data_IF_232954984009
#
_entry.id   IF_232954984009
#
_cell.length_a   1.000
_cell.length_b   1.000
_cell.length_c   1.000
_cell.angle_alpha   90.00
_cell.angle_beta   90.00
_cell.angle_gamma   90.00
#
_symmetry.space_group_name_H-M   'P 1'
#
loop_
_entity.id
_entity.type
_entity.pdbx_description
1 polymer ?
#
# COMPACT_ATOMS: atom_id res chain seq x y z
N UNK A 1 29.23 24.00 -1.73
CA UNK A 1 29.06 22.52 -1.88
C UNK A 1 29.47 21.47 -0.58
N UNK A 2 28.91 21.99 0.45
CA UNK A 2 28.85 21.54 1.71
C UNK A 2 28.29 19.86 1.35
N UNK A 3 29.29 18.79 1.76
CA UNK A 3 29.08 17.47 1.85
C UNK A 3 28.80 16.90 3.30
N UNK A 4 27.58 17.04 3.37
CA UNK A 4 27.02 16.51 4.74
C UNK A 4 27.73 14.73 4.59
N UNK A 5 28.62 14.30 5.76
CA UNK A 5 29.35 13.10 6.18
C UNK A 5 28.10 11.91 6.86
N UNK A 6 27.62 11.90 5.98
CA UNK A 6 26.73 10.67 6.44
C UNK A 6 27.61 9.11 6.92
N UNK A 7 27.53 8.93 8.09
CA UNK A 7 28.66 8.08 8.29
C UNK A 7 27.63 6.80 9.02
N UNK A 8 27.99 5.37 8.20
CA UNK A 8 27.64 4.33 8.53
C UNK A 8 27.13 3.92 9.30
N UNK A 9 27.74 4.34 10.83
CA UNK A 9 27.62 4.04 12.22
C UNK A 9 26.79 4.97 12.61
N UNK A 10 25.81 5.56 12.19
CA UNK A 10 24.60 6.36 12.63
C UNK A 10 23.47 5.92 12.11
N UNK A 11 23.28 5.22 11.04
CA UNK A 11 21.89 4.38 10.49
C UNK A 11 21.89 3.04 11.67
N UNK A 12 22.50 2.59 11.89
CA UNK A 12 22.42 1.84 12.79
C UNK A 12 21.90 1.80 14.53
N UNK A 13 22.13 3.33 14.48
CA UNK A 13 22.10 3.35 16.18
C UNK A 13 20.96 3.94 16.44
N UNK A 14 19.98 4.16 15.69
CA UNK A 14 18.52 5.15 16.27
C UNK A 14 17.33 4.42 15.96
N UNK A 15 17.28 3.25 16.63
CA UNK A 15 16.64 1.99 16.79
C UNK A 15 16.62 1.65 18.22
N UNK A 16 17.21 2.79 18.95
CA UNK A 16 16.46 2.07 20.14
C UNK A 16 16.67 3.83 20.93
N UNK A 17 15.26 3.86 21.99
CA UNK A 17 15.20 4.53 22.90
C UNK A 17 14.19 5.82 22.37
N UNK A 18 12.87 6.12 22.39
CA UNK A 18 12.09 7.29 23.24
C UNK A 18 11.10 6.13 23.73
N UNK A 19 11.19 6.08 25.32
CA UNK A 19 10.18 5.66 26.45
C UNK A 19 9.88 7.23 27.17
N UNK A 20 8.97 7.48 26.17
CA UNK A 20 7.87 8.90 27.06
C UNK A 20 6.81 8.20 27.66
N UNK A 21 6.45 7.34 28.72
CA UNK A 21 5.50 7.35 29.25
C UNK A 21 4.51 8.52 29.22
N UNK A 22 3.54 8.84 28.34
CA UNK A 22 2.36 9.79 28.53
C UNK A 22 1.62 8.95 28.95
N UNK A 23 0.97 9.18 30.50
CA UNK A 23 -0.57 8.49 30.94
C UNK A 23 -1.53 8.71 30.74
N UNK A 24 -2.05 8.38 29.70
CA UNK A 24 -3.29 7.90 28.63
C UNK A 24 -4.45 7.84 30.15
N UNK A 25 -5.54 8.44 29.95
CA UNK A 25 -6.58 8.31 30.74
C UNK A 25 -7.01 6.81 30.15
N UNK A 26 -7.13 6.13 31.00
CA UNK A 26 -7.23 4.18 31.06
C UNK A 26 -9.04 4.19 30.63
N UNK A 27 -8.02 3.34 29.34
CA UNK A 27 -9.74 3.11 28.57
C UNK A 27 -9.67 1.70 28.85
N UNK A 28 -10.96 1.54 29.03
CA UNK A 28 -11.54 0.47 29.97
C UNK A 28 -11.48 -0.90 28.68
N UNK A 29 -10.52 -1.21 29.06
CA UNK A 29 -10.17 -2.87 28.21
C UNK A 29 -11.51 -3.05 28.22
N UNK A 30 -12.52 -2.96 27.63
CA UNK A 30 -13.52 -4.93 27.35
C UNK A 30 -12.88 -6.04 27.32
N UNK A 31 -12.61 -6.54 27.86
CA UNK A 31 -11.83 -8.38 27.85
C UNK A 31 -12.43 -8.68 26.62
N UNK A 32 -11.80 -8.61 26.06
CA UNK A 32 -11.54 -9.38 24.36
C UNK A 32 -12.07 -11.36 25.10
N UNK A 33 -12.96 -11.56 24.37
CA UNK A 33 -12.60 -13.22 24.50
C UNK A 33 -11.35 -13.89 24.73
N UNK A 34 -10.93 -14.57 25.34
CA UNK A 34 -9.59 -15.28 25.76
C UNK A 34 -9.92 -16.54 24.68
N UNK A 35 -9.05 -16.37 22.67
CA UNK A 35 -9.06 -16.81 22.12
C UNK A 35 -8.14 -17.79 22.50
N UNK A 36 -8.20 -19.25 21.67
CA UNK A 36 -7.22 -20.11 21.66
C UNK A 36 -7.02 -20.57 20.85
N UNK A 37 -5.69 -21.17 20.38
CA UNK A 37 -5.42 -21.91 19.01
C UNK A 37 -4.74 -20.76 18.28
N UNK A 38 -4.53 -20.49 16.94
CA UNK A 38 -4.01 -20.42 15.98
C UNK A 38 -4.32 -19.46 14.88
N UNK A 39 -4.12 -17.80 14.56
CA UNK A 39 -4.39 -17.40 12.60
C UNK A 39 -3.11 -17.94 12.10
N UNK A 40 -3.41 -17.51 10.93
CA UNK A 40 -2.32 -17.69 9.70
C UNK A 40 -2.84 -16.68 8.78
N UNK A 41 -1.97 -15.86 8.61
CA UNK A 41 -1.90 -14.94 7.74
C UNK A 41 -0.85 -14.70 6.61
N UNK A 42 -1.24 -14.33 5.28
CA UNK A 42 -0.33 -14.41 4.53
C UNK A 42 -0.45 -12.59 4.13
N UNK A 43 0.79 -12.40 3.87
CA UNK A 43 0.88 -10.68 3.71
C UNK A 43 1.89 -10.46 3.32
N UNK A 44 2.65 -8.98 3.18
CA UNK A 44 3.49 -8.45 2.38
C UNK A 44 4.33 -8.34 3.54
N UNK A 45 5.97 -8.59 2.83
CA UNK A 45 7.20 -7.51 3.85
C UNK A 45 7.15 -6.41 4.28
N UNK A 46 6.68 -5.37 3.48
CA UNK A 46 6.39 -4.38 4.13
C UNK A 46 4.97 -4.10 5.09
N UNK A 47 4.10 -5.15 5.06
CA UNK A 47 3.06 -5.24 5.81
C UNK A 47 3.36 -6.32 7.08
N UNK A 48 4.04 -6.27 7.12
CA UNK A 48 4.52 -7.20 8.09
C UNK A 48 4.11 -6.89 9.75
N UNK A 49 2.98 -7.27 10.07
CA UNK A 49 2.20 -7.13 11.82
C UNK A 49 3.72 -7.21 13.24
N UNK A 50 4.57 -7.47 12.39
CA UNK A 50 5.96 -7.64 13.37
C UNK A 50 5.12 -6.94 14.96
N UNK A 51 5.04 -5.41 14.98
CA UNK A 51 4.68 -4.44 15.89
C UNK A 51 3.16 -5.26 16.68
N UNK A 52 2.40 -5.78 15.98
CA UNK A 52 1.26 -5.94 16.29
C UNK A 52 1.30 -7.39 16.84
N UNK A 53 2.10 -8.14 16.46
CA UNK A 53 2.12 -9.98 16.66
C UNK A 53 2.06 -10.03 18.01
N UNK A 54 3.45 -9.53 18.49
CA UNK A 54 3.52 -9.82 20.39
C UNK A 54 1.99 -9.49 20.91
N UNK A 55 1.62 -7.74 20.77
CA UNK A 55 0.39 -6.99 21.30
C UNK A 55 -1.05 -8.03 21.27
N UNK A 56 -1.44 -8.69 19.98
CA UNK A 56 -2.38 -9.06 19.37
C UNK A 56 -2.31 -10.64 20.81
N UNK A 57 -1.15 -11.34 20.19
CA UNK A 57 -1.00 -12.90 20.99
C UNK A 57 -0.97 -12.50 22.36
N UNK A 58 -0.75 -11.31 23.16
CA UNK A 58 -0.72 -10.67 24.42
C UNK A 58 -2.33 -10.89 24.99
N UNK A 59 -3.22 -9.81 23.93
CA UNK A 59 -4.26 -9.19 24.35
C UNK A 59 -5.20 -10.63 23.84
N UNK A 60 -4.91 -11.20 23.16
CA UNK A 60 -6.45 -12.59 22.64
C UNK A 60 -5.83 -13.80 22.85
N UNK A 61 -4.71 -14.18 23.46
CA UNK A 61 -4.02 -15.63 23.63
C UNK A 61 -4.10 -16.23 22.50
N UNK A 62 -4.32 -15.93 21.34
CA UNK A 62 -4.57 -16.96 20.06
C UNK A 62 -3.01 -16.42 19.43
N UNK A 63 -2.11 -17.41 18.92
CA UNK A 63 -1.29 -17.43 18.15
C UNK A 63 -1.30 -16.75 16.78
N UNK A 64 -0.47 -15.99 16.47
CA UNK A 64 -0.49 -15.12 14.85
C UNK A 64 1.29 -15.72 14.16
N UNK A 65 0.77 -16.51 13.18
CA UNK A 65 1.67 -17.09 12.32
C UNK A 65 1.43 -16.25 10.95
N UNK A 66 2.62 -15.81 10.57
CA UNK A 66 2.80 -14.29 9.57
C UNK A 66 3.42 -15.45 8.26
N UNK A 67 3.13 -15.39 7.10
CA UNK A 67 3.77 -15.93 5.97
C UNK A 67 3.76 -15.05 4.64
N UNK A 68 5.24 -14.06 4.82
CA UNK A 68 5.45 -13.06 3.80
C UNK A 68 5.11 -13.92 1.85
N UNK A 69 4.20 -13.01 1.16
CA UNK A 69 4.17 -13.37 -0.06
C UNK A 69 3.98 -12.15 -1.04
N UNK A 70 5.16 -11.89 -1.38
CA UNK A 70 5.47 -10.45 -1.88
C UNK A 70 4.70 -10.01 -3.57
N UNK A 71 3.42 -11.00 -3.75
CA UNK A 71 2.81 -10.82 -4.87
C UNK A 71 1.24 -11.33 -4.62
N UNK A 72 1.08 -10.67 -5.30
CA UNK A 72 -0.74 -11.04 -5.38
C UNK A 72 -0.81 -11.88 -6.17
N UNK A 73 -0.28 -11.95 -7.67
CA UNK A 73 -0.52 -13.03 -8.49
C UNK A 73 -0.50 -14.25 -7.72
N UNK A 74 0.92 -14.92 -7.11
CA UNK A 74 1.59 -15.67 -6.24
C UNK A 74 0.42 -15.76 -5.35
N UNK A 75 -0.01 -14.70 -4.46
CA UNK A 75 -1.22 -15.24 -3.10
C UNK A 75 -2.41 -15.73 -3.84
N UNK A 76 -2.84 -15.48 -5.12
CA UNK A 76 -4.19 -15.81 -5.41
C UNK A 76 -3.75 -17.20 -5.95
N UNK A 77 -2.60 -17.44 -7.21
CA UNK A 77 -2.29 -18.73 -7.91
C UNK A 77 -1.92 -20.07 -6.49
N UNK A 78 -1.69 -19.51 -5.08
CA UNK A 78 -1.42 -20.32 -3.75
C UNK A 78 -2.39 -21.18 -3.14
N UNK A 79 -3.10 -20.05 -2.92
CA UNK A 79 -4.96 -19.91 -2.59
C UNK A 79 -5.50 -20.35 -3.67
N UNK A 80 -6.07 -20.67 -4.83
CA UNK A 80 -6.24 -21.01 -5.54
C UNK A 80 -6.26 -22.62 -5.77
N UNK A 81 -4.87 -23.01 -5.19
CA UNK A 81 -4.15 -24.49 -5.65
C UNK A 81 -4.36 -25.27 -3.75
N UNK A 82 -4.61 -24.23 -3.16
CA UNK A 82 -5.63 -24.75 -1.86
C UNK A 82 -6.78 -25.42 -1.57
N UNK A 83 -7.60 -24.47 -2.47
CA UNK A 83 -8.66 -24.28 -2.57
C UNK A 83 -9.56 -26.27 -2.54
N UNK A 84 -10.77 -26.63 -1.81
CA UNK A 84 -11.44 -25.42 -0.79
C UNK A 84 -11.01 -25.67 0.16
N UNK A 85 -9.91 -26.37 0.67
CA UNK A 85 -9.43 -26.16 2.17
C UNK A 85 -8.08 -25.32 2.25
N UNK A 86 -8.15 -24.04 2.43
CA UNK A 86 -7.03 -23.52 2.61
C UNK A 86 -6.27 -23.57 3.87
N UNK A 87 -4.61 -22.95 3.69
CA UNK A 87 -4.06 -23.18 5.28
C UNK A 87 -3.88 -21.73 5.78
N UNK A 88 -4.50 -20.87 5.03
CA UNK A 88 -4.44 -19.23 5.40
C UNK A 88 -5.86 -18.81 5.85
N UNK A 89 -5.66 -18.29 6.85
CA UNK A 89 -7.01 -17.14 7.31
C UNK A 89 -7.44 -16.13 7.09
N UNK A 90 -6.35 -15.20 7.15
CA UNK A 90 -6.31 -14.26 6.85
C UNK A 90 -4.99 -13.85 5.48
N UNK A 91 -5.43 -12.81 4.88
CA UNK A 91 -4.61 -12.28 3.55
C UNK A 91 -4.69 -11.38 3.22
N UNK A 92 -3.82 -10.13 2.80
CA UNK A 92 -3.81 -9.04 2.45
C UNK A 92 -4.07 -8.91 0.63
N UNK A 93 -4.48 -8.33 0.45
CA UNK A 93 -5.36 -7.59 -0.72
C UNK A 93 -5.67 -6.66 -1.21
N UNK A 94 -4.73 -6.53 -2.62
CA UNK A 94 -5.63 -5.05 -2.92
C UNK A 94 -6.76 -4.80 -3.54
N UNK A 95 -7.36 -3.43 -3.22
CA UNK A 95 -8.61 -3.41 -3.90
C UNK A 95 -8.97 -3.62 -5.52
N UNK A 96 -7.91 -3.19 -6.15
CA UNK A 96 -7.89 -3.37 -7.47
C UNK A 96 -8.02 -5.21 -8.13
N UNK A 97 -7.88 -5.77 -6.80
CA UNK A 97 -7.65 -7.23 -7.17
C UNK A 97 -8.94 -7.89 -6.69
N UNK A 98 -9.53 -7.62 -5.82
CA UNK A 98 -10.88 -8.19 -5.26
C UNK A 98 -12.02 -8.81 -6.23
N UNK A 99 -12.28 -8.15 -7.57
CA UNK A 99 -12.88 -9.29 -8.49
C UNK A 99 -12.30 -10.99 -8.35
N UNK A 100 -11.52 -10.39 -8.83
CA UNK A 100 -10.33 -11.54 -9.47
C UNK A 100 -10.44 -12.91 -8.09
N UNK A 101 -10.02 -12.83 -6.96
CA UNK A 101 -10.26 -13.33 -5.98
C UNK A 101 -12.24 -13.59 -5.58
N UNK A 102 -12.43 -12.94 -5.51
CA UNK A 102 -14.28 -13.35 -5.67
C UNK A 102 -14.48 -14.08 -6.31
N UNK A 103 -14.23 -13.89 -7.99
CA UNK A 103 -15.31 -14.59 -9.55
C UNK A 103 -14.33 -16.00 -9.27
N UNK A 104 -13.15 -16.05 -8.27
CA UNK A 104 -12.75 -17.47 -8.00
C UNK A 104 -13.20 -18.22 -7.13
N UNK A 105 -14.11 -17.43 -5.98
CA UNK A 105 -14.77 -18.15 -4.49
C UNK A 105 -13.73 -17.93 -3.40
N UNK A 106 -12.55 -17.30 -3.34
CA UNK A 106 -11.35 -17.20 -2.81
C UNK A 106 -11.49 -16.34 -1.40
N UNK A 107 -12.38 -15.82 -1.40
CA UNK A 107 -12.69 -15.26 -0.13
C UNK A 107 -13.96 -15.25 0.43
N UNK A 108 -14.24 -15.07 1.52
CA UNK A 108 -14.95 -14.64 2.07
C UNK A 108 -16.23 -13.71 2.52
N UNK A 109 -16.84 -13.12 1.97
CA UNK A 109 -17.80 -11.94 2.66
C UNK A 109 -17.51 -11.56 4.03
N UNK A 110 -17.21 -10.51 4.33
CA UNK A 110 -16.78 -9.90 5.43
C UNK A 110 -17.82 -9.65 6.43
N UNK A 111 -18.28 -10.19 7.81
CA UNK A 111 -19.17 -10.26 8.80
C UNK A 111 -18.99 -8.92 9.44
N UNK A 112 -19.17 -7.59 9.30
CA UNK A 112 -18.82 -6.51 9.86
C UNK A 112 -19.77 -6.64 11.16
N UNK A 113 -20.33 -7.41 11.48
CA UNK A 113 -21.46 -7.32 12.94
C UNK A 113 -20.64 -8.53 14.15
N UNK A 114 -19.22 -9.19 13.56
CA UNK A 114 -18.58 -9.57 14.69
C UNK A 114 -17.34 -8.70 15.03
N UNK A 115 -17.19 -7.68 14.21
CA UNK A 115 -15.97 -6.79 14.26
C UNK A 115 -16.46 -5.69 15.06
N UNK A 116 -16.22 -5.56 16.46
CA UNK A 116 -16.72 -4.58 17.47
C UNK A 116 -15.88 -3.08 16.92
N UNK A 117 -14.71 -3.55 16.63
CA UNK A 117 -13.94 -2.29 16.46
C UNK A 117 -14.36 -1.61 15.04
N UNK A 118 -14.93 -2.42 13.90
CA UNK A 118 -15.17 -1.61 12.79
C UNK A 118 -15.53 -0.20 12.44
N UNK A 119 -16.06 0.51 13.85
CA UNK A 119 -16.24 2.08 13.43
C UNK A 119 -15.28 2.95 13.90
N UNK A 120 -13.93 1.89 14.17
CA UNK A 120 -12.65 2.93 14.61
C UNK A 120 -11.93 2.81 12.92
N UNK A 121 -12.17 2.64 11.64
CA UNK A 121 -11.94 2.39 10.53
C UNK A 121 -13.03 4.11 10.14
N UNK A 122 -11.75 4.55 9.51
CA UNK A 122 -12.32 6.33 8.95
C UNK A 122 -13.58 5.85 7.54
N UNK A 123 -14.61 6.68 7.92
CA UNK A 123 -15.89 6.29 6.94
C UNK A 123 -15.50 6.20 5.91
N UNK A 124 -14.52 7.33 4.85
CA UNK A 124 -13.49 7.25 3.26
C UNK A 124 -13.71 5.84 3.32
N UNK A 125 -12.81 4.75 3.64
CA UNK A 125 -12.49 3.60 3.93
C UNK A 125 -13.58 2.60 4.29
N UNK A 126 -13.79 2.68 5.29
CA UNK A 126 -14.78 1.77 5.48
C UNK A 126 -16.51 1.64 5.00
N UNK A 127 -16.77 2.90 4.09
CA UNK A 127 -17.73 3.18 2.96
C UNK A 127 -17.63 3.18 2.00
N UNK A 128 -16.27 2.65 1.52
CA UNK A 128 -15.98 2.93 0.27
C UNK A 128 -15.93 1.66 -0.64
N UNK A 129 -16.08 1.81 -2.15
CA UNK A 129 -16.00 1.00 -3.27
C UNK A 129 -14.78 -0.18 -3.13
N UNK A 130 -13.81 0.20 -2.32
CA UNK A 130 -12.51 -0.67 -2.06
C UNK A 130 -12.75 -1.61 -1.24
N UNK A 131 -13.30 -1.74 -0.63
CA UNK A 131 -14.00 -2.73 -0.33
C UNK A 131 -15.46 -3.29 0.15
N UNK A 132 -15.97 -2.67 -0.87
CA UNK A 132 -17.40 -3.12 -1.16
C UNK A 132 -17.52 -3.25 -2.24
N UNK A 133 -18.23 -4.50 -2.70
CA UNK A 133 -18.56 -5.24 -3.76
C UNK A 133 -19.79 -5.39 -3.90
N UNK A 134 -21.19 -5.13 -4.73
CA UNK A 134 -22.09 -5.94 -4.69
C UNK A 134 -23.00 -5.59 -2.95
N UNK A 135 -22.66 -4.48 -2.66
CA UNK A 135 -23.11 -3.68 -1.01
C UNK A 135 -22.66 -5.11 -0.17
N UNK A 136 -21.43 -5.81 -0.45
CA UNK A 136 -20.92 -6.98 0.84
C UNK A 136 -19.88 -6.30 0.79
N UNK A 137 -19.18 -6.28 1.96
CA UNK A 137 -17.70 -6.00 2.45
C UNK A 137 -16.90 -7.17 2.59
N UNK A 138 -15.78 -6.84 1.95
CA UNK A 138 -15.07 -8.29 1.40
C UNK A 138 -13.60 -8.22 2.27
N UNK A 139 -13.47 -7.09 2.60
CA UNK A 139 -11.99 -6.53 3.51
C UNK A 139 -11.59 -5.96 4.51
N UNK A 140 -11.16 -6.13 5.78
CA UNK A 140 -11.00 -4.72 6.66
C UNK A 140 -9.89 -3.75 5.77
N UNK A 141 -10.14 -2.45 5.53
CA UNK A 141 -9.06 -1.41 5.14
C UNK A 141 -7.84 -1.52 6.28
N UNK A 142 -7.04 -1.15 5.91
CA UNK A 142 -5.65 -1.48 6.89
C UNK A 142 -4.44 -0.73 6.46
N UNK A 143 -4.56 0.03 5.10
CA UNK A 143 -3.34 0.91 4.50
C UNK A 143 -4.20 1.24 3.34
N UNK A 144 -3.74 2.71 3.32
CA UNK A 144 -3.77 3.38 2.11
C UNK A 144 -2.63 4.01 1.68
N UNK A 145 -2.35 4.69 0.41
CA UNK A 145 -1.83 5.61 -0.22
C UNK A 145 -1.97 5.83 -1.33
N UNK A 146 -0.98 6.96 -2.29
CA UNK A 146 -1.48 7.21 -3.08
C UNK A 146 0.24 6.90 -3.77
N UNK A 147 0.05 7.47 -5.21
CA UNK A 147 1.08 7.67 -5.94
C UNK A 147 1.40 8.83 -5.92
N UNK A 148 2.62 9.76 -6.03
CA UNK A 148 2.63 11.48 -5.86
C UNK A 148 4.35 11.55 -6.69
N UNK A 149 4.66 12.95 -6.88
CA UNK A 149 5.69 13.25 -7.58
C UNK A 149 6.38 13.45 -6.32
N UNK A 150 7.34 12.70 -6.60
CA UNK A 150 8.59 12.72 -5.10
C UNK A 150 9.86 13.58 -5.80
N UNK A 151 9.86 14.71 -5.05
CA UNK A 151 10.83 15.72 -5.48
C UNK A 151 12.16 16.46 -4.77
N UNK A 152 13.28 16.70 -5.15
CA UNK A 152 14.25 17.28 -4.44
C UNK A 152 14.32 18.60 -4.27
N UNK A 153 14.07 19.40 -2.90
CA UNK A 153 13.68 20.64 -3.18
C UNK A 153 14.44 21.76 -3.43
N UNK A 154 15.83 21.52 -3.71
CA UNK A 154 16.81 21.81 -3.77
C UNK A 154 17.30 22.33 -5.29
N UNK A 155 16.59 21.50 -6.11
CA UNK A 155 16.57 21.03 -7.75
C UNK A 155 14.98 21.51 -8.41
N UNK A 156 14.42 21.08 -8.16
CA UNK A 156 12.75 21.18 -8.48
C UNK A 156 11.73 22.05 -7.81
N UNK A 157 11.47 23.06 -8.27
CA UNK A 157 10.81 24.09 -7.49
C UNK A 157 8.99 23.69 -6.97
N UNK A 158 8.27 24.22 -5.93
CA UNK A 158 6.97 23.74 -6.36
C UNK A 158 6.19 23.73 -7.31
N UNK A 159 6.34 24.82 -7.93
CA UNK A 159 5.57 25.09 -9.62
C UNK A 159 5.69 23.84 -10.04
N UNK A 160 6.86 23.79 -10.97
CA UNK A 160 7.34 22.12 -11.55
C UNK A 160 6.94 21.11 -11.03
N UNK A 161 6.47 20.86 -9.62
CA UNK A 161 6.11 19.35 -9.25
C UNK A 161 4.67 19.55 -9.10
N UNK A 162 4.06 20.15 -9.89
CA UNK A 162 2.41 20.73 -10.18
C UNK A 162 1.55 19.79 -11.27
N UNK A 163 2.52 19.03 -12.19
CA UNK A 163 2.70 18.44 -13.28
C UNK A 163 3.11 16.94 -13.27
N UNK A 164 2.56 16.30 -14.08
CA UNK A 164 3.20 15.12 -14.31
C UNK A 164 4.32 15.15 -15.64
N UNK A 165 4.05 15.95 -16.43
CA UNK A 165 5.15 17.16 -17.77
C UNK A 165 6.61 16.94 -17.17
N UNK A 166 6.49 17.35 -15.54
CA UNK A 166 7.93 17.49 -15.34
C UNK A 166 8.61 15.96 -15.35
N UNK A 167 8.02 15.08 -14.83
CA UNK A 167 9.03 13.62 -14.77
C UNK A 167 9.21 13.63 -16.24
N UNK A 168 8.80 13.69 -17.44
CA UNK A 168 9.42 13.72 -18.66
C UNK A 168 9.62 14.83 -19.45
N UNK A 169 10.49 16.00 -18.42
CA UNK A 169 11.07 17.31 -18.90
C UNK A 169 12.55 16.43 -19.64
N UNK A 170 12.95 17.42 -20.51
CA UNK A 170 14.17 17.23 -21.13
C UNK A 170 15.12 18.06 -20.22
N UNK A 171 14.50 19.18 -18.88
CA UNK A 171 15.37 19.32 -18.02
C UNK A 171 16.30 18.69 -16.91
N UNK A 172 14.97 17.54 -16.81
CA UNK A 172 15.40 16.16 -15.45
C UNK A 172 15.65 14.89 -16.66
N UNK A 173 15.96 15.04 -17.92
CA UNK A 173 15.99 13.97 -18.39
C UNK A 173 17.65 12.97 -17.86
N UNK A 174 16.85 11.80 -17.80
CA UNK A 174 18.24 10.73 -17.14
C UNK A 174 18.40 11.23 -15.23
N UNK A 175 17.41 11.78 -14.92
CA UNK A 175 17.76 12.09 -12.81
C UNK A 175 15.99 11.98 -13.09
N UNK A 176 15.18 11.09 -13.57
CA UNK A 176 14.28 10.30 -12.83
C UNK A 176 14.14 8.97 -12.68
N UNK A 177 12.96 8.27 -12.16
CA UNK A 177 12.74 7.18 -11.76
C UNK A 177 11.22 7.57 -11.39
N UNK A 178 10.73 5.78 -11.96
CA UNK A 178 9.42 5.64 -12.01
C UNK A 178 8.85 4.41 -11.94
N UNK A 179 7.42 3.68 -10.98
CA UNK A 179 7.22 2.48 -11.01
C UNK A 179 6.80 2.08 -12.58
N UNK A 180 6.66 1.36 -13.67
CA UNK A 180 6.48 0.87 -14.48
C UNK A 180 5.38 0.59 -14.58
N UNK A 181 4.88 -0.39 -13.48
CA UNK A 181 3.35 -1.37 -13.78
C UNK A 181 2.27 -0.15 -13.37
N UNK A 182 2.78 0.85 -12.38
CA UNK A 182 1.60 2.19 -12.30
C UNK A 182 1.42 3.28 -12.90
N UNK A 183 2.56 3.48 -13.99
CA UNK A 183 2.49 4.47 -14.94
C UNK A 183 1.88 4.50 -15.76
N UNK A 184 0.42 3.45 -16.06
CA UNK A 184 -0.25 3.28 -17.06
C UNK A 184 -1.33 4.36 -16.35
N UNK A 185 -2.06 4.44 -15.12
CA UNK A 185 -2.85 4.56 -14.68
C UNK A 185 -2.74 6.42 -14.69
N UNK A 186 -0.90 6.71 -14.07
CA UNK A 186 -0.65 8.13 -14.25
C UNK A 186 -0.73 8.71 -15.90
N UNK A 187 -0.22 7.78 -16.82
CA UNK A 187 -0.14 8.75 -18.06
C UNK A 187 -1.76 8.72 -18.60
N UNK A 188 -2.81 7.69 -18.10
CA UNK A 188 -4.12 7.79 -18.62
C UNK A 188 -4.98 9.25 -18.05
N UNK A 189 -4.30 9.99 -16.70
CA UNK A 189 -5.04 11.15 -16.28
C UNK A 189 -4.21 12.27 -16.59
N UNK A 190 -2.72 11.92 -17.35
CA UNK A 190 -2.20 13.34 -17.93
C UNK A 190 -2.74 13.23 -19.45
N UNK A 191 -3.32 12.27 -19.99
CA UNK A 191 -4.26 12.25 -21.17
C UNK A 191 -5.62 13.02 -20.88
N UNK A 192 -6.24 13.13 -19.66
CA UNK A 192 -7.38 13.68 -19.37
C UNK A 192 -8.60 12.63 -19.15
N UNK A 193 -7.55 10.82 -19.39
CA UNK A 193 -8.80 10.10 -19.40
C UNK A 193 -8.91 9.69 -17.96
N UNK A 194 -10.20 8.83 -17.36
CA UNK A 194 -10.35 8.24 -15.85
C UNK A 194 -8.52 7.28 -15.95
N UNK A 195 -8.02 7.33 -14.63
CA UNK A 195 -6.87 6.55 -14.62
C UNK A 195 -7.18 5.40 -14.07
N UNK A 196 -8.49 4.53 -13.94
CA UNK A 196 -8.80 3.38 -13.52
C UNK A 196 -9.09 3.33 -14.99
N UNK A 197 -8.76 1.98 -15.29
CA UNK A 197 -8.97 1.11 -16.34
C UNK A 197 -10.69 0.10 -16.41
N UNK A 198 -11.02 0.20 -15.19
CA UNK A 198 -12.32 -0.20 -14.82
C UNK A 198 -13.52 0.58 -15.23
N UNK A 199 -13.44 1.68 -15.40
CA UNK A 199 -14.39 2.92 -16.59
C UNK A 199 -14.41 2.80 -17.84
N UNK A 200 -13.62 1.39 -18.59
CA UNK A 200 -13.34 1.28 -19.79
C UNK A 200 -14.07 0.01 -20.47
N UNK A 201 -14.27 -0.61 -19.25
CA UNK A 201 -14.54 -2.22 -19.56
C UNK A 201 -16.31 -2.96 -20.19
N UNK A 202 -17.13 -1.96 -20.48
CA UNK A 202 -18.02 -1.80 -21.13
C UNK A 202 -17.78 -1.29 -22.52
N UNK A 203 -16.14 -0.97 -22.99
CA UNK A 203 -16.09 -0.53 -24.26
C UNK A 203 -14.82 -0.95 -24.46
N UNK A 204 -14.28 -2.37 -24.97
CA UNK A 204 -13.20 -2.85 -24.98
C UNK A 204 -11.93 -2.14 -26.13
N UNK A 205 -12.80 -1.59 -26.99
CA UNK A 205 -12.25 -1.04 -28.54
C UNK A 205 -11.93 0.53 -27.77
N UNK A 206 -12.52 0.75 -27.33
CA UNK A 206 -12.62 2.38 -26.77
C UNK A 206 -10.75 1.96 -25.39
N UNK A 207 -11.04 1.29 -24.43
CA UNK A 207 -9.65 0.49 -23.63
C UNK A 207 -8.56 0.42 -24.36
N UNK A 208 -8.81 -0.39 -24.87
CA UNK A 208 -7.45 -0.63 -25.93
C UNK A 208 -6.95 0.44 -26.77
N UNK A 209 -7.52 1.17 -27.61
CA UNK A 209 -6.89 2.76 -27.99
C UNK A 209 -6.20 3.43 -26.88
N UNK A 210 -6.78 3.74 -25.62
CA UNK A 210 -6.28 4.39 -24.91
C UNK A 210 -4.49 4.02 -24.16
N UNK A 211 -5.00 1.97 -24.10
CA UNK A 211 -3.52 2.07 -23.13
C UNK A 211 -2.88 1.71 -24.70
N UNK A 212 -2.91 1.56 -25.90
CA UNK A 212 -2.18 1.91 -26.89
C UNK A 212 -1.13 3.47 -26.88
N UNK A 213 -2.34 4.48 -26.74
CA UNK A 213 -1.61 5.66 -26.51
C UNK A 213 -0.91 6.24 -25.52
N UNK A 214 -1.08 6.02 -24.39
CA UNK A 214 -0.29 5.88 -23.39
C UNK A 214 0.88 4.90 -23.75
N UNK A 215 1.63 3.73 -23.82
CA UNK A 215 2.34 2.69 -24.40
C UNK A 215 2.83 3.93 -25.01
N UNK A 216 2.44 4.15 -26.45
CA UNK A 216 3.39 4.86 -27.39
C UNK A 216 3.45 5.90 -26.64
N UNK A 217 2.96 7.06 -25.62
CA UNK A 217 3.77 8.12 -24.80
C UNK A 217 5.32 7.68 -23.88
N UNK A 218 5.22 6.24 -23.38
CA UNK A 218 5.81 5.36 -22.72
C UNK A 218 7.22 5.34 -23.52
N UNK A 219 6.76 4.74 -24.52
CA UNK A 219 8.35 4.26 -25.47
C UNK A 219 8.56 6.13 -26.21
N UNK A 220 8.08 6.44 -26.58
CA UNK A 220 8.78 7.85 -26.90
C UNK A 220 9.49 8.49 -25.54
N UNK A 221 8.97 8.58 -24.57
CA UNK A 221 9.97 9.16 -23.05
C UNK A 221 10.79 8.28 -22.55
N UNK A 222 10.63 6.87 -23.24
CA UNK A 222 12.18 6.47 -22.27
C UNK A 222 13.30 6.98 -22.27
N UNK A 223 13.80 7.38 -23.84
CA UNK A 223 15.48 7.69 -23.61
C UNK A 223 15.66 9.02 -22.43
N UNK A 224 14.26 9.45 -21.67
CA UNK A 224 14.58 10.57 -20.52
C UNK A 224 14.70 9.60 -19.09
N UNK A 225 14.09 8.93 -19.43
CA UNK A 225 14.07 7.66 -18.00
C UNK A 225 15.67 7.33 -17.40
N UNK A 226 15.81 7.25 -16.53
CA UNK A 226 17.23 7.00 -15.39
C UNK A 226 16.63 5.81 -15.35
N UNK A 227 15.82 4.92 -14.53
CA UNK A 227 15.75 3.99 -14.05
C UNK A 227 14.45 3.56 -13.83
N UNK A 228 13.80 2.40 -14.14
CA UNK A 228 12.51 1.78 -13.13
C UNK A 228 12.81 1.30 -12.08
N UNK A 229 11.88 1.19 -11.25
CA UNK A 229 12.00 0.37 -10.01
C UNK A 229 10.81 -0.01 -9.45
N UNK A 230 10.95 -0.87 -8.25
CA UNK A 230 9.77 -1.80 -7.93
C UNK A 230 9.89 -1.87 -6.29
N UNK A 231 10.50 -1.10 -5.93
CA UNK A 231 10.60 -1.53 -4.41
C UNK A 231 11.04 -0.22 -3.70
N UNK A 232 10.38 0.46 -2.37
CA UNK A 232 10.71 1.72 -1.80
C UNK A 232 12.04 1.79 -0.97
N UNK A 233 12.48 1.50 -1.21
CA UNK A 233 13.96 1.38 -0.49
C UNK A 233 15.12 1.34 -1.57
N UNK A 234 14.60 0.97 -2.97
CA UNK A 234 15.32 1.20 -4.26
C UNK A 234 15.18 2.89 -4.52
N UNK A 235 13.89 3.42 -4.48
CA UNK A 235 14.00 5.03 -4.50
C UNK A 235 14.61 5.66 -3.51
N UNK A 236 14.25 5.72 -1.80
CA UNK A 236 15.07 5.70 -1.31
C UNK A 236 16.63 6.29 -1.65
N UNK A 237 17.26 5.03 -2.06
CA UNK A 237 18.22 4.94 -2.05
C UNK A 237 19.13 5.83 -3.54
N UNK A 238 18.14 5.56 -4.31
CA UNK A 238 18.55 6.63 -5.62
C UNK A 238 18.54 8.40 -5.16
N UNK A 239 17.71 8.65 -4.58
CA UNK A 239 17.42 9.90 -4.10
C UNK A 239 18.70 10.52 -3.22
N UNK A 240 18.92 9.48 -1.93
CA UNK A 240 20.46 9.64 -1.03
C UNK A 240 21.61 9.73 -1.87
N UNK A 241 21.79 9.28 -3.02
CA UNK A 241 23.01 8.82 -3.83
C UNK A 241 22.85 10.29 -4.62
N UNK A 242 21.77 11.01 -5.01
CA UNK A 242 21.47 11.58 -5.92
C UNK A 242 21.64 11.09 -7.42
N UNK A 243 21.23 10.15 -7.38
CA UNK A 243 21.18 9.58 -8.80
C UNK A 243 20.16 9.94 -9.63
N UNK A 244 18.94 10.36 -8.58
CA UNK A 244 18.09 11.10 -9.70
C UNK A 244 17.05 12.61 -8.17
N UNK A 245 16.57 13.02 -8.84
CA UNK A 245 15.66 14.44 -8.27
C UNK A 245 14.44 14.49 -8.47
N UNK A 246 14.06 13.93 -9.16
CA UNK A 246 12.94 13.66 -9.13
C UNK A 246 11.94 12.20 -9.32
N UNK A 247 10.66 11.29 -9.13
CA UNK A 247 10.45 10.23 -9.65
C UNK A 247 8.58 10.33 -9.09
N UNK A 248 8.34 9.14 -9.95
CA UNK A 248 6.70 8.95 -9.91
C UNK A 248 6.86 7.54 -8.67
N UNK A 249 6.55 7.85 -6.98
CA UNK A 249 6.50 7.46 -5.83
C UNK A 249 5.29 7.27 -5.48
N UNK A 250 5.45 5.72 -4.41
CA UNK A 250 4.51 5.78 -3.40
C UNK A 250 4.95 6.75 -2.31
N UNK A 251 4.03 7.16 -1.68
CA UNK A 251 4.04 8.27 -0.64
C UNK A 251 4.50 7.58 0.50
N UNK A 252 4.80 7.01 0.78
CA UNK A 252 5.10 6.33 1.99
C UNK A 252 6.53 6.20 2.14
N UNK A 253 7.65 5.80 1.00
CA UNK A 253 9.30 6.00 0.76
C UNK A 253 9.24 7.51 0.97
N UNK A 254 9.07 8.42 -0.01
CA UNK A 254 9.12 9.72 -0.01
C UNK A 254 8.88 10.65 1.43
N UNK A 255 7.61 9.93 2.29
CA UNK A 255 7.61 10.40 3.53
C UNK A 255 8.62 10.06 4.60
N UNK A 256 8.95 9.07 4.57
CA UNK A 256 10.30 8.26 5.50
C UNK A 256 11.71 9.18 5.51
N UNK A 257 12.33 9.69 4.02
CA UNK A 257 13.09 10.54 3.74
C UNK A 257 12.71 11.97 4.16
N UNK A 258 11.30 12.15 4.40
CA UNK A 258 11.41 13.23 4.59
C UNK A 258 11.07 13.56 6.47
N UNK A 259 10.93 12.41 6.91
CA UNK A 259 11.23 12.60 8.05
C UNK A 259 12.31 12.62 9.04
N UNK A 260 12.93 11.59 8.13
CA UNK A 260 14.78 11.75 8.44
C UNK A 260 15.63 12.89 7.42
N UNK A 261 15.01 14.61 7.55
CA UNK A 261 15.25 15.72 7.44
C UNK A 261 16.10 15.54 5.53
N UNK A 262 15.53 14.42 4.67
CA UNK A 262 16.15 14.76 3.81
C UNK A 262 15.65 15.79 2.52
N UNK A 263 15.97 16.98 1.77
CA UNK A 263 15.65 17.29 1.60
C UNK A 263 14.61 17.37 -0.07
N UNK A 264 13.65 16.93 0.75
CA UNK A 264 12.44 16.18 -0.69
C UNK A 264 11.27 16.44 0.04
N UNK A 265 9.92 16.73 -1.30
CA UNK A 265 8.90 17.06 -1.16
C UNK A 265 8.21 16.31 -1.84
N UNK A 266 6.84 16.07 -1.71
CA UNK A 266 5.76 15.48 -2.57
C UNK A 266 4.64 16.13 -3.13
N UNK A 267 4.28 15.94 -4.61
CA UNK A 267 3.04 17.48 -5.01
C UNK A 267 1.96 15.90 -5.56
N UNK A 268 0.95 16.10 -5.81
CA UNK A 268 -0.34 15.42 -6.40
C UNK A 268 -0.59 16.51 -7.79
N UNK A 269 -0.18 16.01 -8.27
CA UNK A 269 -0.22 17.14 -9.78
C UNK A 269 -1.51 17.07 -10.00
N UNK A 270 -1.79 18.53 -10.87
CA UNK A 270 -3.18 18.98 -11.45
C UNK A 270 -3.86 18.13 -12.00
N UNK A 271 -3.20 17.51 -12.89
CA UNK A 271 -3.66 15.71 -13.48
C UNK A 271 -4.49 15.10 -12.68
N UNK A 272 -3.81 14.85 -11.31
CA UNK A 272 -4.39 13.81 -10.57
C UNK A 272 -3.69 12.84 -10.00
N UNK A 273 -3.94 11.97 -9.31
CA UNK A 273 -3.09 10.84 -8.77
C UNK A 273 -3.76 9.10 -8.55
N UNK A 274 -2.83 8.32 -8.50
CA UNK A 274 -3.93 7.24 -7.79
C UNK A 274 -3.72 6.73 -6.61
N UNK A 275 -4.83 6.60 -6.20
CA UNK A 275 -5.20 6.28 -4.50
C UNK A 275 -5.02 4.64 -4.53
N UNK A 276 -4.23 3.85 -3.67
CA UNK A 276 -4.75 2.80 -3.40
C UNK A 276 -5.50 2.14 -1.71
N UNK A 277 -5.67 1.66 -1.84
CA UNK A 277 -6.52 0.83 -0.13
C UNK A 277 -5.57 -0.64 -0.29
N UNK A 278 -4.92 -1.18 0.83
CA UNK A 278 -5.15 -2.66 1.51
C UNK A 278 -5.95 -3.11 2.34
N UNK A 279 -6.42 -4.24 2.64
CA UNK A 279 -6.92 -4.41 3.14
C UNK A 279 -7.18 -6.33 3.49
N UNK A 280 -7.22 -6.91 5.10
CA UNK A 280 -6.97 -7.98 5.49
C UNK A 280 -8.38 -8.36 5.55
N UNK A 281 -7.96 -9.42 4.38
CA UNK A 281 -9.48 -10.25 4.02
C UNK A 281 -9.49 -11.69 4.63
N UNK A 282 -10.91 -12.04 4.77
CA UNK A 282 -10.88 -13.51 4.91
C UNK A 282 -10.77 -14.48 4.26
N UNK A 283 -10.25 -15.50 4.13
CA UNK A 283 -9.53 -16.15 3.10
C UNK A 283 -11.49 -17.42 2.94
N UNK A 284 -12.17 -17.94 2.04
CA UNK A 284 -13.23 -18.86 2.04
C UNK A 284 -12.60 -20.40 2.47
N UNK A 285 -13.51 -20.47 3.62
CA UNK A 285 -13.41 -21.65 3.60
C UNK A 285 -11.66 -21.54 5.13
N UNK A 286 -11.31 -20.26 5.80
CA UNK A 286 -10.78 -20.28 6.54
C UNK A 286 -10.83 -21.56 7.80
N UNK A 287 -9.77 -22.08 7.87
CA UNK A 287 -9.95 -23.08 8.86
C UNK A 287 -10.32 -22.49 10.24
N UNK A 288 -9.50 -20.98 10.78
CA UNK A 288 -9.47 -21.02 12.04
C UNK A 288 -10.85 -19.35 11.97
N UNK A 289 -11.29 -19.81 11.19
CA UNK A 289 -12.27 -18.63 11.31
C UNK A 289 -12.64 -17.43 12.25
N UNK A 290 -12.89 -18.13 13.36
CA UNK A 290 -13.16 -16.96 14.69
C UNK A 290 -11.99 -16.30 15.10
N UNK A 291 -10.64 -17.17 15.25
CA UNK A 291 -9.32 -16.72 15.23
C UNK A 291 -9.46 -15.40 14.42
N UNK A 292 -9.76 -15.71 12.99
CA UNK A 292 -9.59 -14.62 12.14
C UNK A 292 -10.29 -12.84 12.81
N UNK A 293 -11.45 -13.52 12.87
CA UNK A 293 -12.37 -12.30 13.32
C UNK A 293 -11.56 -11.26 14.53
N UNK A 294 -10.90 -12.43 15.68
CA UNK A 294 -10.39 -11.92 17.03
C UNK A 294 -9.09 -11.42 16.74
N UNK A 295 -8.55 -11.36 15.93
CA UNK A 295 -7.24 -10.63 14.87
C UNK A 295 -7.61 -9.75 14.60
N UNK A 296 -8.34 -9.36 13.59
CA UNK A 296 -8.95 -8.56 12.81
C UNK A 296 -9.23 -7.58 14.10
N UNK A 297 -10.37 -7.59 14.97
CA UNK A 297 -11.04 -6.72 15.99
C UNK A 297 -9.63 -6.43 16.60
N UNK A 298 -8.80 -7.06 17.24
CA UNK A 298 -7.55 -6.67 17.78
C UNK A 298 -6.69 -5.34 17.22
N UNK A 299 -6.57 -5.91 15.71
CA UNK A 299 -5.80 -4.74 14.49
C UNK A 299 -6.89 -3.36 14.79
N UNK A 300 -7.70 -3.40 14.68
CA UNK A 300 -9.02 -2.50 14.47
C UNK A 300 -8.93 -1.68 15.60
N UNK A 301 -8.40 -2.30 16.75
CA UNK A 301 -8.50 -1.80 18.07
C UNK A 301 -7.55 -0.37 18.37
N UNK A 302 -6.41 -0.48 17.54
CA UNK A 302 -5.57 0.28 17.83
C UNK A 302 -5.50 1.59 16.68
N UNK A 303 -5.07 2.72 17.58
CA UNK A 303 -5.35 4.23 17.29
C UNK A 303 -4.45 4.19 15.69
N UNK A 304 -3.42 3.54 15.92
CA UNK A 304 -2.24 3.61 15.05
C UNK A 304 -2.22 3.00 13.69
N UNK A 305 -3.17 2.43 13.15
CA UNK A 305 -4.05 1.76 11.74
C UNK A 305 -4.92 3.23 11.25
#
# INVERSE_FOLDING_TARGET
MTRFPLNRRRFLGTAAMTGAALASPAYQRRSMAQGSGEVNIWTYNDFEPSSFKEQVEAETGIKVNVRLVDDQGKQFNLLAAEAPNPTVDIMTVAGHRFLQFIDSDLLAPLDTGRLSNWGNINPTFSESDWSTINGEKWGAPILSGMEVLSYNTDVVSPEEALTWDTLFSEKYAQQNAYIIQDMMSIIMLKMGYDGNMVAYMDDPEKAAAIVEEAKQFLIANKPLVRKYYDSGAEVQQMFVNQDIVLAHSWNGPAAALINDGFPLAMAIPDEGSYGFVYTYNVANNAPNVDNAYTFLNAILASPEI
#
